data_IF_601428218273
#
_entry.id   IF_601428218273
#
_cell.length_a   1.000
_cell.length_b   1.000
_cell.length_c   1.000
_cell.angle_alpha   90.00
_cell.angle_beta   90.00
_cell.angle_gamma   90.00
#
_symmetry.space_group_name_H-M   'P 1'
#
loop_
_entity.id
_entity.type
_entity.pdbx_description
1 polymer ?
#
# COMPACT_ATOMS: atom_id res chain seq x y z
N UNK A 1 -1.30 -2.89 -34.31
CA UNK A 1 -1.38 -3.98 -32.89
C UNK A 1 -2.56 -3.83 -32.13
N UNK A 2 -3.80 -4.21 -31.80
CA UNK A 2 -4.65 -3.28 -31.14
C UNK A 2 -4.87 -3.92 -29.77
N UNK A 3 -3.50 -3.65 -29.12
CA UNK A 3 -3.75 -4.39 -27.75
C UNK A 3 -3.32 -3.42 -26.93
N UNK A 4 -3.16 -1.88 -27.23
CA UNK A 4 -2.95 -0.68 -26.26
C UNK A 4 -4.26 -0.78 -25.29
N UNK A 5 -5.74 -0.74 -25.27
CA UNK A 5 -6.56 -0.55 -25.02
C UNK A 5 -6.90 -1.98 -23.98
N UNK A 6 -6.63 -2.84 -23.93
CA UNK A 6 -7.04 -4.17 -23.30
C UNK A 6 -5.70 -4.11 -22.52
N UNK A 7 -4.35 -3.84 -22.77
CA UNK A 7 -3.48 -3.41 -22.13
C UNK A 7 -3.50 -2.68 -20.87
N UNK A 8 -4.15 -1.28 -21.15
CA UNK A 8 -4.60 -0.50 -20.39
C UNK A 8 -5.10 -1.13 -19.27
N UNK A 9 -6.62 -1.31 -19.67
CA UNK A 9 -7.63 -1.85 -18.72
C UNK A 9 -7.36 -3.30 -17.95
N UNK A 10 -6.40 -3.63 -18.34
CA UNK A 10 -5.64 -5.19 -17.76
C UNK A 10 -5.34 -4.50 -16.59
N UNK A 11 -4.03 -3.90 -16.89
CA UNK A 11 -3.05 -2.78 -15.70
C UNK A 11 -4.05 -1.99 -15.02
N UNK A 12 -4.96 -1.43 -15.33
CA UNK A 12 -5.86 -0.96 -13.83
C UNK A 12 -6.49 -1.79 -13.01
N UNK A 13 -7.15 -2.94 -13.98
CA UNK A 13 -7.59 -3.93 -13.06
C UNK A 13 -6.70 -4.67 -12.17
N UNK A 14 -5.41 -4.71 -12.89
CA UNK A 14 -4.17 -5.48 -11.92
C UNK A 14 -4.02 -4.33 -10.75
N UNK A 15 -4.10 -2.80 -11.10
CA UNK A 15 -3.70 -1.97 -9.81
C UNK A 15 -4.75 -1.85 -8.90
N UNK A 16 -5.96 -1.74 -9.34
CA UNK A 16 -7.13 -2.16 -8.61
C UNK A 16 -6.94 -3.73 -7.45
N UNK A 17 -6.70 -4.62 -8.36
CA UNK A 17 -6.69 -5.94 -7.28
C UNK A 17 -5.12 -6.11 -6.38
N UNK A 18 -4.29 -5.34 -6.49
CA UNK A 18 -3.17 -5.42 -5.76
C UNK A 18 -3.67 -4.12 -4.62
N UNK A 19 -4.21 -3.39 -5.08
CA UNK A 19 -4.45 -2.10 -3.78
C UNK A 19 -6.17 -3.37 -2.98
N UNK A 20 -6.03 -3.96 -3.25
CA UNK A 20 -7.22 -4.82 -2.35
C UNK A 20 -6.48 -5.40 -1.60
N UNK A 21 -5.84 -6.16 -2.50
CA UNK A 21 -4.81 -7.19 -1.60
C UNK A 21 -3.90 -6.54 -0.77
N UNK A 22 -3.25 -5.29 -0.86
CA UNK A 22 -2.86 -4.51 -0.33
C UNK A 22 -3.26 -4.42 1.61
N UNK A 23 -5.22 -3.95 1.30
CA UNK A 23 -5.85 -3.44 1.77
C UNK A 23 -6.30 -4.51 2.96
N UNK A 24 -6.94 -5.35 2.05
CA UNK A 24 -6.79 -6.84 2.70
C UNK A 24 -5.84 -7.61 3.68
N UNK A 25 -4.73 -7.51 3.57
CA UNK A 25 -3.72 -7.61 3.93
C UNK A 25 -3.66 -7.41 5.62
N UNK A 26 -3.58 -5.60 4.86
CA UNK A 26 -3.73 -4.61 6.15
C UNK A 26 -4.96 -4.86 7.46
N UNK A 27 -5.99 -4.93 6.71
CA UNK A 27 -7.03 -5.32 7.47
C UNK A 27 -7.01 -6.36 8.71
N UNK A 28 -6.35 -7.66 8.02
CA UNK A 28 -6.31 -8.91 8.30
C UNK A 28 -5.35 -8.67 9.82
N UNK A 29 -4.31 -8.00 9.98
CA UNK A 29 -3.76 -7.70 11.20
C UNK A 29 -4.75 -6.44 11.62
N UNK A 30 -5.39 -6.17 11.61
CA UNK A 30 -6.30 -4.58 12.32
C UNK A 30 -5.61 -3.52 12.28
N UNK A 31 -4.55 -3.09 10.86
CA UNK A 31 -4.47 -1.95 10.87
C UNK A 31 -5.06 -0.74 11.13
N UNK A 32 -4.57 0.34 11.62
CA UNK A 32 -5.46 1.38 12.10
C UNK A 32 -5.36 2.57 10.78
N UNK A 33 -6.56 3.86 10.28
CA UNK A 33 -6.66 4.50 9.60
C UNK A 33 -5.67 3.98 8.42
N UNK A 34 -6.18 3.29 7.24
CA UNK A 34 -5.95 3.07 6.42
C UNK A 34 -6.58 4.05 5.62
N UNK A 35 -5.20 4.52 4.50
CA UNK A 35 -5.84 5.37 3.93
C UNK A 35 -5.53 5.53 2.46
N UNK A 36 -5.72 5.15 1.14
CA UNK A 36 -5.49 5.05 0.22
C UNK A 36 -5.42 6.16 -0.66
N UNK A 37 -4.24 6.76 -1.58
CA UNK A 37 -4.17 7.81 -2.36
C UNK A 37 -3.83 7.05 -4.15
N UNK A 38 -4.22 7.63 -4.91
CA UNK A 38 -3.97 7.51 -6.49
C UNK A 38 -3.23 8.79 -7.00
N UNK A 39 -1.77 8.34 -6.91
CA UNK A 39 -1.21 9.09 -7.30
C UNK A 39 -0.45 8.69 -8.75
N UNK A 40 -1.23 8.24 -9.55
CA UNK A 40 -1.35 8.35 -11.18
C UNK A 40 -0.91 8.85 -12.19
N UNK A 41 -0.74 10.07 -11.14
CA UNK A 41 -0.96 12.03 -12.13
C UNK A 41 0.59 12.47 -11.23
N UNK A 42 1.18 11.94 -10.45
CA UNK A 42 1.92 12.84 -9.56
C UNK A 42 3.06 12.23 -9.45
N UNK A 43 3.42 10.96 -9.85
CA UNK A 43 4.72 9.88 -10.03
C UNK A 43 4.07 9.33 -11.14
N UNK A 44 5.12 8.59 -11.72
CA UNK A 44 5.48 7.86 -12.90
C UNK A 44 5.93 6.51 -12.18
N UNK A 45 6.21 6.57 -11.18
CA UNK A 45 7.02 5.18 -9.95
C UNK A 45 5.41 4.28 -9.51
N UNK A 46 5.30 4.77 -9.40
CA UNK A 46 4.16 4.05 -8.81
C UNK A 46 2.33 4.84 -8.66
N UNK A 47 1.03 4.37 -8.92
CA UNK A 47 -0.24 4.39 -8.83
C UNK A 47 -0.51 4.71 -7.76
N UNK A 48 -0.52 3.90 -6.59
CA UNK A 48 -0.88 3.69 -5.31
C UNK A 48 -0.46 3.94 -4.41
N UNK A 49 -0.56 5.04 -3.28
CA UNK A 49 0.31 4.81 -1.98
C UNK A 49 -0.67 4.65 -1.03
N UNK A 50 -0.28 3.20 -0.36
CA UNK A 50 -1.55 3.06 0.73
C UNK A 50 -0.81 3.75 2.27
N UNK A 51 -1.28 4.47 2.85
CA UNK A 51 -0.32 4.11 4.46
C UNK A 51 -1.78 4.31 5.56
N UNK A 52 -0.80 3.60 6.55
CA UNK A 52 -1.98 2.53 7.33
C UNK A 52 -0.71 2.97 8.83
N UNK A 53 -1.51 2.69 9.49
CA UNK A 53 -0.55 2.63 11.23
C UNK A 53 -1.00 0.82 12.13
N UNK A 54 0.13 1.10 12.81
CA UNK A 54 0.05 -0.12 13.69
C UNK A 54 1.24 0.55 15.18
N UNK A 55 0.33 -0.41 16.19
CA UNK A 55 0.83 0.70 17.29
C UNK A 55 1.81 -0.03 17.75
N UNK A 56 2.60 -0.90 17.35
CA UNK A 56 3.61 -1.30 18.23
C UNK A 56 4.90 -1.68 16.76
N UNK A 57 5.95 -1.96 17.30
CA UNK A 57 7.11 -2.39 16.40
C UNK A 57 6.64 -4.05 15.96
N UNK A 58 5.83 -4.96 16.82
CA UNK A 58 5.33 -5.79 16.48
C UNK A 58 4.65 -5.83 15.48
N UNK A 59 3.25 -5.21 15.70
CA UNK A 59 2.41 -5.03 14.73
C UNK A 59 2.99 -4.30 13.64
N UNK A 60 3.30 -3.60 13.49
CA UNK A 60 3.92 -3.24 12.47
C UNK A 60 4.65 -4.23 11.39
N UNK A 61 5.24 -5.03 11.76
CA UNK A 61 6.25 -6.07 11.10
C UNK A 61 5.01 -6.96 10.95
N UNK A 62 4.20 -7.33 11.97
CA UNK A 62 3.61 -8.50 11.40
C UNK A 62 1.95 -7.79 10.29
N UNK A 63 1.54 -6.61 9.99
CA UNK A 63 1.20 -5.97 9.04
C UNK A 63 2.07 -6.03 8.02
N UNK A 64 3.48 -5.92 7.85
CA UNK A 64 4.06 -6.45 6.27
C UNK A 64 3.95 -7.33 6.22
N UNK A 65 4.60 -8.74 7.10
CA UNK A 65 4.59 -9.53 6.46
C UNK A 65 2.82 -10.00 6.13
N UNK A 66 2.00 -10.01 6.34
CA UNK A 66 0.48 -10.10 6.19
C UNK A 66 0.42 -9.55 4.56
N UNK A 67 0.77 -8.15 4.60
CA UNK A 67 0.59 -7.40 3.14
C UNK A 67 1.21 -8.21 1.79
N UNK A 68 2.39 -8.87 2.88
CA UNK A 68 3.62 -9.74 1.73
C UNK A 68 2.80 -10.51 1.55
N UNK A 69 2.48 -11.68 2.27
CA UNK A 69 1.51 -12.97 1.98
C UNK A 69 0.22 -12.45 1.08
N UNK A 70 -0.44 -11.40 1.81
CA UNK A 70 -1.72 -11.22 0.63
C UNK A 70 -1.26 -10.94 -0.76
N UNK A 71 -0.47 -10.12 -0.79
CA UNK A 71 0.05 -9.70 -2.27
C UNK A 71 0.57 -11.00 -3.30
N UNK A 72 1.12 -11.76 -2.58
CA UNK A 72 1.86 -13.15 -3.39
C UNK A 72 0.69 -13.92 -3.21
N UNK A 73 -0.86 -14.39 -2.61
CA UNK A 73 -1.16 -15.07 -2.88
C UNK A 73 -2.72 -14.33 -3.83
N UNK A 74 -2.24 -13.41 -4.36
CA UNK A 74 -3.56 -12.49 -5.00
C UNK A 74 -2.56 -13.06 -6.61
N UNK A 75 -1.13 -13.81 -6.43
CA UNK A 75 -0.71 -14.17 -8.12
C UNK A 75 0.15 -12.71 -8.12
N UNK A 76 0.27 -11.72 -7.27
CA UNK A 76 1.51 -10.89 -7.49
C UNK A 76 3.06 -11.33 -7.03
N UNK A 77 3.83 -10.58 -7.61
CA UNK A 77 5.45 -10.72 -6.98
C UNK A 77 5.25 -10.32 -5.91
N UNK A 78 6.67 -10.85 -5.02
CA UNK A 78 6.93 -10.95 -3.88
C UNK A 78 7.17 -9.51 -3.54
N UNK A 79 6.71 -8.54 -2.85
CA UNK A 79 6.75 -7.04 -2.50
C UNK A 79 8.26 -6.66 -1.90
N UNK A 80 9.22 -5.97 -2.16
CA UNK A 80 10.38 -5.86 -0.88
C UNK A 80 9.86 -4.80 0.09
N UNK A 81 10.59 -5.42 1.35
CA UNK A 81 10.37 -4.66 2.26
C UNK A 81 11.34 -3.84 2.88
N UNK A 82 11.32 -2.80 3.42
CA UNK A 82 12.73 -2.10 4.05
C UNK A 82 11.62 -1.56 5.11
N UNK A 83 12.79 -1.15 6.33
CA UNK A 83 12.42 -0.57 7.63
C UNK A 83 12.06 -1.75 8.73
N UNK A 84 12.35 -3.13 8.44
CA UNK A 84 11.57 -4.14 9.40
C UNK A 84 12.52 -4.16 10.49
N UNK A 85 14.08 -3.57 10.59
CA UNK A 85 14.51 -3.78 11.71
C UNK A 85 14.53 -3.08 12.97
N UNK A 86 13.56 -1.60 12.32
CA UNK A 86 13.30 -0.83 13.31
C UNK A 86 11.64 -1.09 13.56
N UNK A 87 11.14 -1.24 12.73
CA UNK A 87 9.29 -1.31 12.65
C UNK A 87 8.57 -0.28 13.38
N UNK A 88 9.37 1.40 12.97
CA UNK A 88 8.79 2.35 13.41
C UNK A 88 7.68 3.08 12.11
N UNK A 89 8.53 2.52 11.08
CA UNK A 89 8.27 2.56 9.28
C UNK A 89 8.51 1.94 8.50
N UNK A 90 7.60 1.36 8.80
CA UNK A 90 8.03 0.21 7.31
C UNK A 90 7.30 0.68 5.81
N UNK A 91 7.86 -0.22 4.71
CA UNK A 91 7.65 0.29 3.43
C UNK A 91 7.68 -0.97 2.58
N UNK A 92 6.39 -1.79 2.33
CA UNK A 92 5.95 -2.67 1.71
C UNK A 92 6.10 -2.25 -0.15
N UNK A 93 6.77 -2.32 -0.76
CA UNK A 93 7.04 -1.52 -2.29
C UNK A 93 6.49 -2.82 -3.16
N UNK A 94 4.93 -2.76 -3.69
CA UNK A 94 4.78 -3.95 -4.37
C UNK A 94 4.47 -3.31 -5.90
N UNK A 95 5.40 -2.20 -5.95
CA UNK A 95 5.64 -2.29 -7.91
C UNK A 95 4.68 -1.24 -7.80
N UNK A 96 3.94 -1.24 -8.45
CA UNK A 96 2.71 0.03 -8.50
C UNK A 96 1.99 0.62 -7.75
N UNK A 97 1.84 -0.39 -6.56
CA UNK A 97 1.81 0.18 -5.34
C UNK A 97 2.67 0.31 -4.27
N UNK A 98 2.43 0.90 -3.69
CA UNK A 98 3.33 1.26 -2.03
C UNK A 98 2.88 1.55 -0.73
N UNK A 99 3.15 0.18 0.26
CA UNK A 99 2.25 0.58 1.28
C UNK A 99 3.26 1.55 2.52
N UNK A 100 2.92 2.47 3.16
CA UNK A 100 3.86 2.82 4.25
C UNK A 100 3.14 2.21 5.28
N UNK A 101 3.73 1.55 6.41
CA UNK A 101 3.02 0.87 7.55
C UNK A 101 3.96 1.84 9.06
N UNK A 102 3.47 2.61 9.36
CA UNK A 102 3.29 3.45 10.28
C UNK A 102 2.94 3.58 11.75
N UNK A 103 4.15 3.86 12.86
CA UNK A 103 3.45 4.31 13.99
C UNK A 103 2.95 5.29 14.21
N UNK A 104 2.12 5.74 14.68
CA UNK A 104 1.66 6.85 15.20
C UNK A 104 2.36 8.27 15.32
N UNK A 105 2.92 8.27 15.98
CA UNK A 105 4.06 9.36 16.00
C UNK A 105 4.83 9.59 14.67
N UNK A 106 5.14 8.89 14.42
CA UNK A 106 5.75 8.76 13.10
C UNK A 106 5.22 9.56 12.04
N UNK A 107 4.01 8.89 12.00
CA UNK A 107 3.03 8.85 11.00
C UNK A 107 2.67 10.82 10.95
N UNK A 108 2.57 11.56 12.24
CA UNK A 108 1.48 12.35 12.44
C UNK A 108 3.02 13.05 12.38
N UNK A 109 4.00 13.03 12.46
CA UNK A 109 5.77 13.64 12.49
C UNK A 109 6.02 13.72 11.00
N UNK A 110 6.06 12.73 10.23
CA UNK A 110 6.29 13.03 8.92
C UNK A 110 5.16 13.54 7.82
N UNK A 111 3.99 13.13 8.38
CA UNK A 111 2.50 13.79 7.36
C UNK A 111 2.41 13.44 5.72
N UNK A 112 2.93 12.07 5.42
CA UNK A 112 3.13 11.68 4.05
C UNK A 112 1.46 11.97 3.55
N UNK A 113 0.57 11.61 4.22
CA UNK A 113 -0.83 12.13 3.74
C UNK A 113 -0.82 13.39 3.61
N UNK A 114 -0.26 14.30 3.53
CA UNK A 114 -0.16 15.82 3.25
C UNK A 114 0.56 16.39 1.44
N UNK A 115 1.15 15.34 1.04
CA UNK A 115 1.79 14.76 -0.45
C UNK A 115 1.20 14.55 -1.11
N UNK A 116 -0.28 13.81 -0.89
CA UNK A 116 -1.68 12.94 -1.78
C UNK A 116 -2.76 13.49 -0.87
N UNK A 117 -2.71 14.68 -0.48
CA UNK A 117 -4.03 15.01 0.30
C UNK A 117 -5.20 15.28 -0.42
N UNK A 118 -5.06 15.68 -2.03
CA UNK A 118 -6.16 16.19 -3.19
C UNK A 118 -6.57 14.59 -3.50
N UNK A 119 -5.92 13.58 -3.47
CA UNK A 119 -5.94 12.17 -4.14
C UNK A 119 -6.61 10.91 -3.16
N UNK A 120 -7.08 11.17 -2.53
CA UNK A 120 -7.90 9.66 -1.44
C UNK A 120 -8.88 9.14 -2.27
N UNK A 121 -8.86 7.62 -2.51
CA UNK A 121 -9.49 6.63 -2.87
C UNK A 121 -10.27 6.57 -1.64
N UNK A 122 -11.87 6.72 -1.63
CA UNK A 122 -12.45 5.84 -0.85
C UNK A 122 -12.53 4.39 -0.90
N UNK A 123 -12.23 4.21 0.47
CA UNK A 123 -12.14 2.98 0.59
C UNK A 123 -13.77 2.10 1.14
N UNK A 124 -13.95 1.09 0.01
CA UNK A 124 -15.39 0.51 0.36
C UNK A 124 -15.51 -0.70 0.83
N UNK A 125 -15.62 -0.85 2.03
CA UNK A 125 -15.62 -1.87 3.00
C UNK A 125 -16.73 -2.36 2.74
#
# INVERSE_FOLDING_TARGET
MTTSTKSETAAKKDVTKLQRAIVDGLEDVKAQDIQVFNTEHLSPLFERVIVASGTSNRQTKALAASVRDAVREAGFVKPRIEGEENGEWIIVDCGAAVAHIMQPAIRQYYRLEELWGDTPVRLKL
#
